data_IF_095196551241
#
_entry.id   IF_095196551241
#
_cell.length_a   1.000
_cell.length_b   1.000
_cell.length_c   1.000
_cell.angle_alpha   90.00
_cell.angle_beta   90.00
_cell.angle_gamma   90.00
#
_symmetry.space_group_name_H-M   'P 1'
#
loop_
_entity.id
_entity.type
_entity.pdbx_description
1 polymer ?
#
# COMPACT_ATOMS: atom_id res chain seq x y z
N UNK A 1 -11.30 24.98 7.63
CA UNK A 1 -11.53 24.07 8.35
C UNK A 1 -11.85 22.45 8.11
N UNK A 2 -12.23 22.28 6.85
CA UNK A 2 -12.38 21.00 5.45
C UNK A 2 -10.85 20.81 5.17
N UNK A 3 -10.69 21.90 4.44
CA UNK A 3 -8.97 21.77 3.96
C UNK A 3 -8.07 21.14 4.75
N UNK A 4 -8.35 21.87 5.75
CA UNK A 4 -6.76 21.81 7.23
C UNK A 4 -7.13 20.46 7.53
N UNK A 5 -8.44 19.34 7.76
CA UNK A 5 -8.18 18.46 8.59
C UNK A 5 -7.71 17.09 6.81
N UNK A 6 -8.71 17.26 5.94
CA UNK A 6 -8.06 16.92 4.40
C UNK A 6 -6.38 16.95 4.16
N UNK A 7 -5.91 18.17 4.54
CA UNK A 7 -4.04 18.17 4.42
C UNK A 7 -3.74 17.58 5.96
N UNK A 8 -3.62 17.48 7.28
CA UNK A 8 -3.34 16.88 7.81
C UNK A 8 -3.51 15.07 7.46
N UNK A 9 -4.85 14.59 7.06
CA UNK A 9 -5.32 13.02 6.69
C UNK A 9 -3.77 12.78 5.67
N UNK A 10 -4.15 13.89 4.75
CA UNK A 10 -2.67 13.79 3.41
C UNK A 10 -1.47 13.19 4.30
N UNK A 11 -1.25 13.90 4.97
CA UNK A 11 0.41 14.31 5.52
C UNK A 11 0.62 13.23 6.26
N UNK A 12 -0.32 12.26 7.36
CA UNK A 12 -0.08 11.04 8.10
C UNK A 12 -0.20 9.99 7.03
N UNK A 13 -0.65 10.37 5.67
CA UNK A 13 -1.02 8.92 5.17
C UNK A 13 0.88 8.77 4.39
N UNK A 14 1.21 9.95 4.09
CA UNK A 14 2.61 10.15 3.21
C UNK A 14 3.60 9.76 4.04
N UNK A 15 3.57 10.11 5.31
CA UNK A 15 4.95 9.86 6.36
C UNK A 15 5.00 8.52 6.36
N UNK A 16 4.05 7.55 6.04
CA UNK A 16 4.14 6.17 6.04
C UNK A 16 4.67 5.21 4.82
N UNK A 17 5.33 6.04 3.46
CA UNK A 17 5.37 5.55 2.62
C UNK A 17 6.94 4.73 2.27
N UNK A 18 7.61 5.57 3.42
CA UNK A 18 8.95 4.83 2.59
C UNK A 18 9.15 3.34 3.87
N UNK A 19 8.29 3.19 4.84
CA UNK A 19 8.46 1.92 5.58
C UNK A 19 7.56 0.63 5.12
N UNK A 20 6.84 1.21 3.96
CA UNK A 20 5.86 0.41 3.27
C UNK A 20 6.47 -0.45 2.02
N UNK A 21 7.60 0.80 1.10
CA UNK A 21 8.04 0.29 0.09
C UNK A 21 9.35 -1.33 0.75
N UNK A 22 9.53 -0.89 1.54
CA UNK A 22 10.93 -2.28 2.03
C UNK A 22 10.26 -3.16 2.21
N UNK A 23 8.81 -3.33 2.77
CA UNK A 23 7.78 -4.61 3.07
C UNK A 23 7.32 -4.80 1.62
N UNK A 24 7.24 -3.82 0.80
CA UNK A 24 7.25 -4.56 -0.31
C UNK A 24 8.02 -4.81 -1.39
N UNK A 25 9.10 -4.59 -1.34
CA UNK A 25 10.48 -5.19 -1.72
C UNK A 25 10.99 -6.64 -1.17
N UNK A 26 10.51 -6.73 -0.19
CA UNK A 26 10.91 -7.90 0.54
C UNK A 26 10.18 -9.32 0.17
N UNK A 27 8.83 -9.04 0.53
CA UNK A 27 7.49 -9.68 -0.14
C UNK A 27 8.32 -9.98 -1.86
N UNK A 28 8.49 -9.52 -2.71
CA UNK A 28 8.40 -9.63 -3.92
C UNK A 28 9.88 -10.28 -3.98
N UNK A 29 10.94 -10.15 -3.39
CA UNK A 29 12.19 -11.08 -3.40
C UNK A 29 11.86 -12.72 -3.04
N UNK A 30 11.17 -12.75 -1.79
CA UNK A 30 10.51 -13.88 -1.48
C UNK A 30 9.78 -14.72 -2.60
N UNK A 31 9.08 -14.12 -3.00
CA UNK A 31 8.07 -14.60 -4.33
C UNK A 31 8.47 -14.92 -5.47
N UNK A 32 9.20 -14.17 -5.90
CA UNK A 32 10.01 -13.97 -7.15
C UNK A 32 9.04 -13.09 -8.21
N UNK A 33 8.47 -12.35 -7.71
CA UNK A 33 7.33 -11.83 -8.60
C UNK A 33 7.50 -10.48 -8.14
N UNK A 34 7.04 -9.33 -8.90
CA UNK A 34 6.99 -7.46 -9.09
C UNK A 34 5.37 -7.85 -7.96
N UNK A 35 5.41 -6.90 -7.41
CA UNK A 35 4.60 -5.92 -7.02
C UNK A 35 4.90 -3.89 -6.94
N UNK A 36 3.55 -3.25 -7.43
CA UNK A 36 4.16 -2.18 -7.95
C UNK A 36 4.22 -1.13 -6.82
N UNK A 37 3.54 -1.48 -5.99
CA UNK A 37 3.60 -0.23 -4.98
C UNK A 37 2.21 -0.18 -4.25
N UNK A 38 1.86 0.55 -3.53
CA UNK A 38 0.67 1.01 -3.13
C UNK A 38 -0.04 2.29 -3.83
N UNK A 39 -1.43 2.02 -4.63
CA UNK A 39 -2.02 2.73 -4.83
C UNK A 39 -1.68 4.24 -5.23
N UNK A 40 -1.61 4.98 -3.60
CA UNK A 40 -1.21 6.68 -3.65
C UNK A 40 -0.05 6.42 -4.60
N UNK A 41 1.06 5.38 -4.02
CA UNK A 41 2.37 5.65 -4.58
C UNK A 41 2.82 6.23 -5.90
N UNK A 42 1.88 5.72 -6.50
CA UNK A 42 1.85 5.24 -8.19
C UNK A 42 0.87 6.60 -8.49
N UNK A 43 0.64 7.48 -7.71
CA UNK A 43 -0.40 8.28 -8.39
C UNK A 43 0.30 9.74 -7.86
N UNK A 44 1.29 10.38 -8.96
CA UNK A 44 2.15 11.09 -8.61
C UNK A 44 0.83 12.51 -9.34
N UNK A 45 0.47 13.66 -8.35
CA UNK A 45 -0.27 14.97 -9.18
C UNK A 45 0.83 15.90 -9.54
N UNK A 46 0.58 17.15 -10.20
CA UNK A 46 1.11 18.23 -10.46
C UNK A 46 1.05 19.24 -9.50
N UNK A 47 -0.21 19.18 -8.67
CA UNK A 47 -0.45 20.07 -7.82
C UNK A 47 -1.37 19.62 -6.62
N UNK A 48 -0.74 20.10 -5.55
CA UNK A 48 -0.99 19.76 -3.81
C UNK A 48 -2.75 19.72 -3.98
N UNK A 49 -3.39 20.51 -4.43
CA UNK A 49 -5.12 20.48 -4.58
C UNK A 49 -5.42 19.48 -4.86
N UNK A 50 -4.66 18.66 -6.51
CA UNK A 50 -5.25 17.58 -6.87
C UNK A 50 -5.05 16.00 -5.82
N UNK A 51 -4.25 16.06 -4.94
CA UNK A 51 -3.36 15.10 -4.16
C UNK A 51 -4.68 14.78 -3.03
N UNK A 52 -5.43 16.19 -2.48
CA UNK A 52 -6.37 15.58 -1.98
C UNK A 52 -7.49 15.56 -2.36
N UNK A 53 -7.69 15.42 -3.88
CA UNK A 53 -9.13 15.19 -4.36
C UNK A 53 -9.11 13.89 -4.72
N UNK A 54 -8.15 13.35 -4.81
CA UNK A 54 -7.76 11.60 -5.15
C UNK A 54 -7.59 11.27 -3.75
N UNK A 55 -7.34 11.64 -3.23
CA UNK A 55 -7.10 10.75 -1.61
C UNK A 55 -8.39 10.65 -1.23
N UNK A 56 -9.47 11.27 -1.57
CA UNK A 56 -10.96 11.50 -0.99
C UNK A 56 -11.66 10.38 -2.21
N UNK A 57 -11.43 10.50 -2.86
CA UNK A 57 -11.77 9.70 -4.48
C UNK A 57 -11.35 8.06 -3.98
N UNK A 58 -10.14 7.67 -3.84
CA UNK A 58 -9.40 6.53 -3.69
C UNK A 58 -9.99 5.54 -2.11
N UNK A 59 -10.25 7.06 -0.52
CA UNK A 59 -10.57 6.54 0.20
C UNK A 59 -9.90 5.59 0.66
N UNK A 60 -10.65 4.39 0.74
CA UNK A 60 -10.39 3.00 1.13
C UNK A 60 -9.30 2.58 0.56
N UNK A 61 -9.06 2.60 -0.69
CA UNK A 61 -8.17 1.92 -1.54
C UNK A 61 -6.55 2.39 -1.18
N UNK A 62 -6.44 3.70 -0.79
CA UNK A 62 -4.97 4.07 -0.80
C UNK A 62 -4.17 3.19 -0.55
N UNK A 63 -4.47 2.32 0.46
CA UNK A 63 -3.46 1.29 0.53
C UNK A 63 -3.28 -0.09 0.40
N UNK A 64 -4.28 -0.13 -0.93
CA UNK A 64 -4.46 -1.24 -1.99
C UNK A 64 -2.82 -1.28 -2.58
N UNK A 65 -2.41 -2.71 -2.83
CA UNK A 65 -0.90 -3.20 -3.09
C UNK A 65 -1.83 -3.03 -4.65
N UNK A 66 -0.70 -2.85 -5.82
CA UNK A 66 -1.18 -3.18 -7.31
C UNK A 66 -0.18 -3.90 -7.28
N UNK A 67 -0.88 -4.68 -8.16
CA UNK A 67 0.33 -6.03 -8.48
C UNK A 67 -0.10 -6.15 -10.39
N UNK A 68 0.34 -6.94 -10.92
CA UNK A 68 1.02 -7.14 -12.34
C UNK A 68 -0.33 -8.20 -12.37
N UNK A 69 -0.31 -9.02 -12.00
CA UNK A 69 -1.38 -10.20 -12.45
C UNK A 69 -2.05 -11.05 -11.20
N UNK A 70 -3.31 -12.05 -11.37
CA UNK A 70 -3.75 -12.32 -10.21
C UNK A 70 -2.67 -13.49 -9.47
N UNK A 71 -2.02 -14.07 -10.50
CA UNK A 71 -1.38 -15.32 -9.94
C UNK A 71 -0.52 -14.63 -8.57
N UNK A 72 0.51 -13.62 -8.77
CA UNK A 72 0.90 -13.05 -8.06
C UNK A 72 0.11 -12.74 -6.99
N UNK A 73 -1.63 -12.33 -6.80
CA UNK A 73 -1.95 -12.33 -5.94
C UNK A 73 -2.10 -13.06 -4.96
N UNK A 74 -2.08 -14.21 -5.64
CA UNK A 74 -2.35 -16.05 -4.96
C UNK A 74 -1.09 -15.89 -4.09
N UNK A 75 -0.04 -15.75 -4.82
CA UNK A 75 1.56 -15.97 -4.18
C UNK A 75 1.65 -15.26 -3.07
N UNK A 76 1.51 -13.48 -3.00
CA UNK A 76 1.37 -13.19 -1.87
C UNK A 76 0.30 -13.53 -1.03
N UNK A 77 -0.81 -13.61 -1.42
CA UNK A 77 -1.63 -14.31 -0.08
C UNK A 77 -1.09 -15.35 0.76
N UNK A 78 -0.90 -16.82 -0.14
CA UNK A 78 0.10 -17.46 0.62
C UNK A 78 1.45 -17.12 1.62
N UNK A 79 2.64 -16.53 0.81
CA UNK A 79 3.21 -15.78 1.34
C UNK A 79 2.87 -15.39 2.62
N UNK A 80 1.92 -14.21 3.08
CA UNK A 80 1.58 -13.41 3.89
C UNK A 80 0.68 -14.31 4.88
N UNK A 81 0.37 -15.13 4.69
CA UNK A 81 -0.60 -16.61 5.71
C UNK A 81 0.75 -16.95 6.08
N UNK A 82 1.83 -17.77 5.42
CA UNK A 82 2.86 -18.21 6.28
C UNK A 82 3.48 -17.50 6.79
N UNK A 83 3.69 -16.42 7.09
CA UNK A 83 4.90 -15.46 7.57
C UNK A 83 4.14 -14.69 8.59
N UNK A 84 2.29 -15.06 8.51
CA UNK A 84 1.81 -14.17 9.57
C UNK A 84 0.96 -15.49 10.25
N UNK A 85 1.45 -17.06 10.37
CA UNK A 85 1.01 -18.07 11.23
C UNK A 85 2.05 -18.78 11.76
N UNK A 86 3.40 -18.03 11.94
CA UNK A 86 4.90 -18.29 12.11
C UNK A 86 4.57 -17.57 14.34
N UNK A 87 3.85 -16.94 14.20
CA UNK A 87 3.17 -15.93 15.53
C UNK A 87 2.26 -17.01 16.50
N UNK A 88 1.61 -17.67 15.47
CA UNK A 88 0.22 -18.31 16.38
C UNK A 88 0.70 -19.84 16.13
N UNK A 89 1.29 -20.63 17.02
CA UNK A 89 1.46 -21.53 17.27
C UNK A 89 0.61 -22.47 17.71
N UNK A 90 0.18 -23.36 16.99
CA UNK A 90 -0.70 -24.07 17.27
C UNK A 90 -0.77 -25.56 18.23
N UNK A 91 -1.70 -24.97 19.63
CA UNK A 91 -1.91 -25.29 20.82
C UNK A 91 -3.19 -25.38 21.23
#
# INVERSE_FOLDING_TARGET
MIYSDLEREFDEKQANVQLLEKEIDQVNKEIGEVQYGHLIDLCESTHKHFQMVITKVLGRNMDSIVVQRETTVQSCLHYMKEHRYEGVGVG
#
